data_IF_553786005487
#
_entry.id   IF_553786005487
#
_cell.length_a   1.000
_cell.length_b   1.000
_cell.length_c   1.000
_cell.angle_alpha   90.00
_cell.angle_beta   90.00
_cell.angle_gamma   90.00
#
_symmetry.space_group_name_H-M   'P 1'
#
loop_
_entity.id
_entity.type
_entity.pdbx_description
1 polymer ?
#
# COMPACT_ATOMS: atom_id res chain seq x y z
N UNK A 1 1.39 5.84 10.89
CA UNK A 1 0.67 5.72 12.08
C UNK A 1 1.08 6.12 13.45
N UNK A 2 1.56 7.45 14.14
CA UNK A 2 2.71 7.52 15.56
C UNK A 2 2.65 6.38 16.37
N UNK A 3 1.31 5.83 16.64
CA UNK A 3 0.93 5.06 17.78
C UNK A 3 1.46 3.48 17.71
N UNK A 4 1.83 2.85 15.87
CA UNK A 4 2.61 1.59 15.44
C UNK A 4 3.80 2.01 15.78
N UNK A 5 4.56 2.82 15.71
CA UNK A 5 6.00 3.71 15.95
C UNK A 5 6.58 3.32 17.28
N UNK A 6 5.98 3.65 18.30
CA UNK A 6 6.01 3.65 19.79
C UNK A 6 5.85 2.45 20.62
N UNK A 7 4.06 2.13 20.05
CA UNK A 7 3.48 0.75 20.94
C UNK A 7 4.37 -0.60 20.80
N UNK A 8 4.85 -0.76 22.44
CA UNK A 8 5.60 -1.95 22.49
C UNK A 8 4.47 -2.79 22.56
N UNK A 9 3.72 -2.87 22.82
CA UNK A 9 2.95 -4.23 22.90
C UNK A 9 2.50 -4.68 21.48
N UNK A 10 2.72 -5.89 21.17
CA UNK A 10 2.63 -6.18 19.65
C UNK A 10 1.40 -6.46 19.39
N UNK A 11 0.63 -7.10 20.28
CA UNK A 11 -0.73 -7.68 19.98
C UNK A 11 -1.79 -6.54 19.95
N UNK A 12 -1.54 -5.50 20.52
CA UNK A 12 -2.22 -4.00 20.57
C UNK A 12 -1.60 -3.53 19.07
N UNK A 13 -0.64 -3.89 18.91
CA UNK A 13 0.00 -3.06 17.28
C UNK A 13 -0.61 -3.91 16.16
N UNK A 14 -1.09 -5.66 16.47
CA UNK A 14 -1.89 -6.24 15.54
C UNK A 14 -3.08 -5.80 15.50
N UNK A 15 -3.67 -5.65 16.85
CA UNK A 15 -4.80 -4.98 16.94
C UNK A 15 -5.64 -3.61 15.80
N UNK A 16 -4.51 -2.75 16.09
CA UNK A 16 -4.87 -1.51 16.29
C UNK A 16 -4.68 -1.78 13.96
N UNK A 17 -3.70 -2.33 13.49
CA UNK A 17 -2.76 -2.63 12.15
C UNK A 17 -4.01 -3.49 11.31
N UNK A 18 -4.90 -4.14 11.80
CA UNK A 18 -6.12 -4.99 11.44
C UNK A 18 -7.59 -3.78 11.74
N UNK A 19 -7.63 -3.24 12.45
CA UNK A 19 -8.63 -2.56 12.68
C UNK A 19 -8.51 -1.16 11.67
N UNK A 20 -7.63 -0.57 11.26
CA UNK A 20 -7.31 0.21 10.73
C UNK A 20 -6.91 -0.15 9.15
N UNK A 21 -6.63 -1.49 9.03
CA UNK A 21 -7.12 -1.59 7.15
C UNK A 21 -7.77 -2.56 6.84
N UNK A 22 -8.92 -2.55 8.18
CA UNK A 22 -10.28 -3.24 7.40
C UNK A 22 -11.03 -2.48 7.73
N UNK A 23 -11.11 -1.24 8.01
CA UNK A 23 -12.02 0.00 7.80
C UNK A 23 -12.65 0.22 6.60
N UNK A 24 -13.95 0.72 6.80
CA UNK A 24 -15.19 0.27 5.49
C UNK A 24 -15.38 -0.48 4.75
N UNK A 25 -15.18 -2.12 4.88
CA UNK A 25 -15.38 -2.92 4.59
C UNK A 25 -16.28 -3.94 4.74
N UNK A 26 -17.07 -3.90 5.54
CA UNK A 26 -18.09 -4.86 6.49
C UNK A 26 -19.03 -3.83 6.98
N UNK A 27 -20.35 -4.44 6.40
CA UNK A 27 -21.73 -4.24 7.31
C UNK A 27 -21.95 -2.48 6.76
N UNK A 28 -23.12 -1.78 7.39
CA UNK A 28 -23.27 -0.58 6.58
C UNK A 28 -22.26 0.33 6.13
N UNK A 29 -20.96 0.39 6.19
CA UNK A 29 -19.68 1.41 5.93
C UNK A 29 -18.95 0.33 4.69
N UNK A 30 -19.74 -0.50 4.39
CA UNK A 30 -18.59 -1.21 3.09
C UNK A 30 -18.86 -0.93 1.95
N UNK A 31 -17.74 -0.31 1.53
CA UNK A 31 -16.96 0.47 0.35
C UNK A 31 -16.82 -0.60 -0.76
N UNK A 32 -17.13 -2.06 -0.42
CA UNK A 32 -16.92 -3.11 -1.66
C UNK A 32 -17.72 -2.91 -2.58
N UNK A 33 -18.52 -2.67 -2.92
CA UNK A 33 -19.82 -2.50 -3.58
C UNK A 33 -20.02 -1.07 -4.24
N UNK A 34 -19.96 -0.63 -3.38
CA UNK A 34 -19.86 0.71 -3.91
C UNK A 34 -18.32 0.98 -5.33
N UNK A 35 -17.44 0.88 -4.50
CA UNK A 35 -15.84 0.61 -5.53
C UNK A 35 -16.37 -0.20 -6.53
N UNK A 36 -16.83 -1.47 -6.70
CA UNK A 36 -17.70 -2.62 -7.62
C UNK A 36 -18.36 -1.50 -8.92
N UNK A 37 -19.53 -0.63 -8.27
CA UNK A 37 -20.19 0.08 -9.16
C UNK A 37 -19.62 1.09 -9.57
N UNK A 38 -18.67 1.96 -9.13
CA UNK A 38 -17.91 2.92 -9.33
C UNK A 38 -16.75 2.55 -10.90
N UNK A 39 -16.74 1.44 -10.71
CA UNK A 39 -15.44 1.02 -12.08
C UNK A 39 -16.26 0.54 -13.23
N UNK A 40 -17.81 0.25 -12.95
CA UNK A 40 -18.39 -0.74 -14.20
C UNK A 40 -18.92 0.80 -14.42
N UNK A 41 -19.28 1.96 -13.71
CA UNK A 41 -19.88 3.24 -14.45
C UNK A 41 -18.84 3.80 -14.89
N UNK A 42 -17.47 3.90 -14.58
CA UNK A 42 -15.80 4.11 -15.21
C UNK A 42 -15.65 3.64 -16.66
N UNK A 43 -15.74 3.05 -16.80
CA UNK A 43 -15.46 1.86 -18.18
C UNK A 43 -16.64 2.05 -18.59
N UNK A 44 -18.33 2.27 -18.11
CA UNK A 44 -19.04 2.58 -19.27
C UNK A 44 -19.56 3.34 -20.01
N UNK A 45 -18.45 4.83 -18.66
CA UNK A 45 -18.24 6.40 -19.24
C UNK A 45 -17.48 6.44 -20.86
N UNK A 46 -15.91 5.53 -19.95
CA UNK A 46 -15.15 5.51 -21.21
C UNK A 46 -15.59 5.27 -22.48
N UNK A 47 -16.36 4.42 -22.81
CA UNK A 47 -16.58 3.46 -24.12
C UNK A 47 -17.40 4.45 -24.50
N UNK A 48 -18.57 4.79 -24.28
CA UNK A 48 -19.57 6.02 -24.39
C UNK A 48 -18.86 6.99 -25.32
N UNK A 49 -17.54 7.27 -24.47
CA UNK A 49 -16.63 8.84 -24.91
C UNK A 49 -15.84 7.99 -26.19
N UNK A 50 -16.12 6.54 -26.36
CA UNK A 50 -14.64 6.51 -27.29
C UNK A 50 -13.66 5.66 -27.16
N UNK A 51 -13.16 6.02 -25.65
CA UNK A 51 -12.48 4.84 -25.22
C UNK A 51 -12.29 3.65 -25.13
N UNK A 52 -11.04 3.27 -24.68
CA UNK A 52 -11.35 1.58 -24.40
C UNK A 52 -11.05 1.14 -23.09
N UNK A 53 -10.68 2.16 -22.59
CA UNK A 53 -10.53 2.29 -20.85
C UNK A 53 -10.90 3.44 -20.02
N UNK A 54 -11.21 3.44 -18.95
CA UNK A 54 -10.93 4.63 -17.86
C UNK A 54 -9.95 5.17 -17.50
N UNK A 55 -8.62 4.64 -17.81
CA UNK A 55 -7.10 4.93 -17.69
C UNK A 55 -7.09 6.05 -19.29
N UNK A 56 -7.32 5.55 -20.19
CA UNK A 56 -7.02 5.73 -21.05
C UNK A 56 -7.89 7.26 -21.56
N UNK A 57 -8.87 7.45 -20.62
CA UNK A 57 -9.61 8.59 -20.75
C UNK A 57 -9.22 9.27 -19.72
N UNK A 58 -8.83 8.92 -18.76
CA UNK A 58 -8.24 9.63 -17.76
C UNK A 58 -6.74 10.60 -18.27
N UNK A 59 -6.43 9.71 -19.12
CA UNK A 59 -4.63 10.17 -19.20
C UNK A 59 -4.33 11.52 -20.27
N UNK A 60 -6.11 11.60 -21.44
CA UNK A 60 -6.29 12.42 -22.26
C UNK A 60 -5.92 13.68 -21.90
N UNK A 61 -6.72 14.04 -20.61
CA UNK A 61 -6.13 15.45 -20.24
C UNK A 61 -4.73 16.02 -19.03
N UNK A 62 -3.98 15.00 -19.17
CA UNK A 62 -2.81 14.75 -18.17
C UNK A 62 -1.57 15.19 -19.18
N UNK A 63 -0.20 14.93 -18.69
CA UNK A 63 0.82 15.86 -19.11
C UNK A 63 1.72 14.34 -19.90
N UNK A 64 0.91 12.87 -19.12
CA UNK A 64 1.79 11.78 -19.66
C UNK A 64 1.11 11.45 -20.86
N UNK A 65 1.99 10.95 -21.84
CA UNK A 65 1.42 11.20 -23.38
C UNK A 65 0.26 9.30 -23.51
N UNK A 66 0.89 8.51 -22.51
CA UNK A 66 -0.40 7.13 -22.62
C UNK A 66 -0.29 6.45 -21.16
N UNK A 67 -1.00 5.55 -20.82
CA UNK A 67 -1.05 4.75 -20.26
C UNK A 67 0.49 4.16 -19.83
N UNK A 68 0.81 3.59 -21.20
CA UNK A 68 2.20 2.71 -20.98
C UNK A 68 3.52 3.56 -20.62
N UNK A 69 3.27 4.56 -20.85
CA UNK A 69 4.39 5.72 -20.04
C UNK A 69 4.46 5.78 -18.50
N UNK A 70 2.96 5.68 -18.12
CA UNK A 70 2.48 5.57 -16.67
C UNK A 70 2.96 4.53 -16.13
N UNK A 71 3.13 3.64 -16.21
CA UNK A 71 3.34 1.98 -16.22
C UNK A 71 4.86 1.71 -16.51
N UNK A 72 5.22 2.58 -17.16
CA UNK A 72 7.26 2.63 -17.63
C UNK A 72 7.90 3.50 -16.40
N UNK A 73 7.62 4.29 -16.37
CA UNK A 73 7.61 5.16 -15.23
C UNK A 73 7.39 4.33 -13.93
N UNK A 74 6.12 3.86 -13.30
CA UNK A 74 6.50 3.26 -11.97
C UNK A 74 6.90 1.43 -12.07
N UNK A 75 7.19 0.86 -13.37
CA UNK A 75 8.20 -0.21 -13.45
C UNK A 75 9.98 0.23 -12.64
N UNK A 76 10.24 1.40 -13.88
CA UNK A 76 11.31 2.13 -13.48
C UNK A 76 11.35 2.57 -12.34
N UNK A 77 10.91 2.74 -11.49
CA UNK A 77 11.26 3.18 -9.72
C UNK A 77 10.88 2.19 -9.14
N UNK A 78 10.21 1.23 -9.25
CA UNK A 78 10.32 -0.63 -8.57
C UNK A 78 11.64 -0.73 -8.93
N UNK A 79 11.97 -1.56 -10.06
CA UNK A 79 13.51 -2.05 -10.43
C UNK A 79 14.25 -1.35 -9.35
N UNK A 80 14.54 -0.06 -9.71
CA UNK A 80 15.60 1.10 -8.68
C UNK A 80 15.40 0.63 -7.06
N UNK A 81 13.94 0.19 -6.63
CA UNK A 81 13.85 0.60 -5.45
C UNK A 81 13.66 -0.83 -4.76
N UNK A 82 13.35 -2.01 -5.60
CA UNK A 82 13.51 -3.10 -5.02
C UNK A 82 14.25 -3.45 -4.26
N UNK A 83 15.51 -3.97 -4.67
CA UNK A 83 16.65 -4.70 -4.03
C UNK A 83 16.78 -3.91 -2.56
N UNK A 84 16.79 -2.28 -2.64
CA UNK A 84 16.86 -1.60 -1.51
C UNK A 84 16.18 -2.10 -0.44
N UNK A 85 14.70 -1.87 -0.92
CA UNK A 85 13.42 -2.35 0.18
C UNK A 85 13.80 -3.46 0.47
N UNK A 86 14.51 -4.71 0.29
CA UNK A 86 14.61 -5.74 0.07
C UNK A 86 15.84 -5.39 1.19
N UNK A 87 16.88 -5.17 1.26
CA UNK A 87 17.75 -4.92 2.01
C UNK A 87 17.33 -4.21 3.27
N UNK A 88 16.34 -2.65 3.26
CA UNK A 88 16.09 -2.75 4.38
C UNK A 88 15.32 -3.64 5.41
N UNK A 89 14.60 -4.19 4.56
CA UNK A 89 13.49 -5.18 5.63
C UNK A 89 14.21 -6.53 6.32
N UNK A 90 15.32 -6.35 5.52
CA UNK A 90 16.44 -7.81 6.49
C UNK A 90 17.10 -6.83 7.59
N UNK A 91 17.50 -5.60 7.04
CA UNK A 91 18.30 -4.82 7.98
C UNK A 91 17.35 -4.67 9.57
N UNK A 92 16.24 -4.26 9.07
CA UNK A 92 15.06 -4.46 10.46
C UNK A 92 14.88 -5.63 10.98
N UNK A 93 14.84 -6.44 10.72
CA UNK A 93 14.77 -8.07 10.44
C UNK A 93 15.69 -8.10 12.05
N UNK A 94 16.83 -7.68 11.21
CA UNK A 94 17.73 -8.70 11.95
C UNK A 94 18.50 -7.32 13.33
N UNK A 95 18.37 -6.07 13.20
CA UNK A 95 17.82 -5.65 14.33
C UNK A 95 17.02 -5.68 15.14
N UNK A 96 15.77 -6.24 14.99
CA UNK A 96 14.56 -6.93 15.88
C UNK A 96 15.15 -7.72 16.35
N UNK A 97 15.81 -9.32 15.91
CA UNK A 97 16.39 -10.06 16.82
C UNK A 97 17.29 -10.60 17.09
N UNK A 98 18.46 -9.01 17.01
CA UNK A 98 19.27 -8.47 18.01
C UNK A 98 18.82 -7.93 19.16
N UNK A 99 17.48 -7.40 19.25
CA UNK A 99 16.95 -7.06 20.67
C UNK A 99 15.91 -7.87 20.86
N UNK A 100 16.08 -8.70 20.79
CA UNK A 100 14.94 -9.68 21.24
C UNK A 100 13.78 -10.35 20.62
N UNK A 101 13.20 -10.03 19.45
CA UNK A 101 12.48 -10.04 18.39
C UNK A 101 12.48 -11.69 18.35
N UNK A 102 11.63 -13.04 18.46
CA UNK A 102 11.18 -13.86 18.18
C UNK A 102 10.64 -13.97 16.82
N UNK A 103 10.92 -14.91 15.66
CA UNK A 103 10.46 -14.70 14.77
C UNK A 103 10.33 -14.05 13.30
N UNK A 104 9.25 -13.93 12.28
CA UNK A 104 9.22 -13.05 11.12
C UNK A 104 8.58 -11.70 11.47
N UNK A 105 9.29 -10.81 10.97
CA UNK A 105 8.37 -9.34 10.89
C UNK A 105 7.28 -9.43 10.50
N UNK A 106 6.28 -9.63 11.37
CA UNK A 106 4.59 -8.98 10.35
C UNK A 106 4.14 -7.77 10.42
N UNK A 107 3.46 -7.10 9.15
CA UNK A 107 3.29 -6.01 8.52
C UNK A 107 3.10 -4.95 9.69
N UNK A 108 2.59 -5.12 10.92
CA UNK A 108 2.58 -4.45 12.01
C UNK A 108 3.77 -4.02 12.90
N UNK A 109 4.90 -5.16 12.60
CA UNK A 109 6.09 -4.96 13.43
C UNK A 109 7.00 -3.88 12.97
N UNK A 110 6.46 -3.81 11.47
CA UNK A 110 8.09 -3.01 10.74
C UNK A 110 7.88 -1.52 11.30
N UNK A 111 6.89 -0.95 11.24
CA UNK A 111 7.43 0.75 11.93
C UNK A 111 7.53 0.82 13.22
N UNK A 112 7.19 -0.73 14.36
CA UNK A 112 7.74 0.10 15.23
C UNK A 112 9.63 -0.54 15.37
N UNK A 113 10.19 -1.73 15.16
CA UNK A 113 11.39 -1.78 14.54
C UNK A 113 11.77 -0.79 13.77
N UNK A 114 11.30 -0.30 12.29
CA UNK A 114 12.29 1.11 11.94
C UNK A 114 12.34 2.13 12.44
N UNK A 115 11.27 2.40 13.45
CA UNK A 115 11.94 3.75 14.39
C UNK A 115 12.42 3.44 15.58
N UNK A 116 13.04 2.25 16.17
CA UNK A 116 14.40 1.87 16.84
C UNK A 116 15.34 2.10 16.26
N UNK A 117 15.47 1.56 15.23
CA UNK A 117 16.73 0.91 14.29
C UNK A 117 17.14 2.35 14.25
N UNK A 118 16.53 3.71 14.12
CA UNK A 118 16.45 4.82 13.89
C UNK A 118 17.32 5.77 15.39
N UNK A 119 16.67 5.37 16.53
CA UNK A 119 16.90 6.15 17.75
C UNK A 119 18.22 5.33 18.15
#
# INVERSE_FOLDING_TARGET
>A
MPAMQHLTDGVLREKLYRAYVSRASTGDQDNGPIISEILMLKKERAQMLGYNTHADMSIASKMASSVEEVDNLSKMLRIASFDAAKKELADIQAFAAKNGFEGKLALWDVPYWSERQKE
#
